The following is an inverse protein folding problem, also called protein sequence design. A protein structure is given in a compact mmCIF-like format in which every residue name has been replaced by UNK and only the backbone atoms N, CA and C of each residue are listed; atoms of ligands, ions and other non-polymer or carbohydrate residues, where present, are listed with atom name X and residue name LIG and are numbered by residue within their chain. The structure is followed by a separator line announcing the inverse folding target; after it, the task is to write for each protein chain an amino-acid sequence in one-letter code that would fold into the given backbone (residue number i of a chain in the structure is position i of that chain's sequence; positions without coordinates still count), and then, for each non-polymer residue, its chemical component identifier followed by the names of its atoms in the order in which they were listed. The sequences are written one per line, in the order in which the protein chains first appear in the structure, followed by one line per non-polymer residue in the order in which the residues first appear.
data_IF_045242658616
#
_entry.id   IF_045242658616
#
_cell.length_a   1.000
_cell.length_b   1.000
_cell.length_c   1.000
_cell.angle_alpha   90.00
_cell.angle_beta   90.00
_cell.angle_gamma   90.00
#
_symmetry.space_group_name_H-M   'P 1'
#
loop_
_entity.id
_entity.type
_entity.pdbx_description
1 polymer ?
#
# COMPACT_ATOMS: atom_id res chain seq x y z
N UNK A 1 -1.56 -9.41 -36.37
CA UNK A 1 -0.10 -9.57 -35.93
C UNK A 1 0.34 -8.00 -35.92
N UNK A 2 1.02 -7.30 -34.43
CA UNK A 2 1.65 -6.04 -34.63
C UNK A 2 2.85 -5.83 -35.07
N UNK A 3 3.53 -7.47 -35.32
CA UNK A 3 4.90 -7.72 -35.89
C UNK A 3 5.29 -7.78 -36.88
N UNK A 4 3.63 -8.15 -38.14
CA UNK A 4 3.37 -8.10 -39.36
C UNK A 4 3.02 -7.02 -39.56
N UNK A 5 2.45 -6.22 -39.08
CA UNK A 5 2.57 -4.86 -39.28
C UNK A 5 3.46 -3.97 -39.51
N UNK A 6 3.95 -3.96 -38.53
CA UNK A 6 5.64 -2.99 -38.23
C UNK A 6 6.48 -3.95 -39.06
N UNK A 7 6.64 -4.83 -39.80
CA UNK A 7 7.49 -5.64 -40.12
C UNK A 7 8.73 -5.84 -39.77
N UNK A 8 9.10 -6.24 -38.70
CA UNK A 8 9.60 -6.98 -37.40
C UNK A 8 9.12 -8.06 -36.64
N UNK A 9 10.39 -8.51 -36.20
CA UNK A 9 9.98 -9.52 -34.81
C UNK A 9 9.65 -9.35 -33.72
N UNK A 10 8.68 -10.70 -33.33
CA UNK A 10 7.71 -10.52 -32.25
C UNK A 10 8.46 -9.66 -31.08
N UNK A 11 9.97 -10.36 -31.02
CA UNK A 11 10.78 -10.04 -29.90
C UNK A 11 11.50 -8.65 -30.16
N UNK A 12 11.35 -7.95 -31.42
CA UNK A 12 11.21 -6.26 -31.01
C UNK A 12 10.27 -5.89 -31.01
N UNK A 13 8.93 -5.95 -31.48
CA UNK A 13 7.68 -5.45 -30.57
C UNK A 13 7.44 -5.75 -29.14
N UNK A 14 8.00 -6.76 -28.47
CA UNK A 14 8.01 -6.98 -27.09
C UNK A 14 9.03 -6.15 -26.65
N UNK A 15 10.53 -5.66 -26.98
CA UNK A 15 11.09 -5.17 -26.99
C UNK A 15 11.19 -3.27 -26.45
N UNK A 16 9.93 -2.64 -27.33
CA UNK A 16 9.56 -1.99 -27.73
C UNK A 16 8.23 -1.75 -26.50
N UNK A 17 7.72 -2.40 -26.58
CA UNK A 17 6.92 -2.41 -25.61
C UNK A 17 6.78 -2.61 -24.18
N UNK A 18 7.87 -3.59 -23.90
CA UNK A 18 9.13 -2.97 -22.53
C UNK A 18 9.93 -2.03 -22.41
N UNK A 19 10.26 -1.20 -23.06
CA UNK A 19 11.14 0.19 -23.01
C UNK A 19 12.58 -0.50 -23.06
N UNK A 20 12.90 -1.59 -23.75
CA UNK A 20 14.01 -2.14 -24.15
C UNK A 20 14.40 -1.67 -25.37
N UNK A 21 14.48 -0.37 -25.53
CA UNK A 21 15.05 0.11 -26.99
C UNK A 21 16.39 0.22 -27.09
N UNK A 22 17.36 0.28 -26.26
CA UNK A 22 18.81 0.32 -26.55
C UNK A 22 19.31 -0.45 -28.36
N UNK A 23 18.44 -1.21 -28.81
CA UNK A 23 19.09 -1.77 -30.23
C UNK A 23 17.96 -1.72 -31.49
N UNK A 24 16.93 -0.65 -30.88
CA UNK A 24 15.91 -0.91 -31.98
C UNK A 24 15.65 0.79 -32.51
N UNK A 25 16.14 0.93 -33.89
CA UNK A 25 16.09 2.43 -34.36
C UNK A 25 14.98 3.10 -34.03
N UNK A 26 14.77 4.65 -33.71
CA UNK A 26 14.11 5.93 -33.26
C UNK A 26 12.96 5.41 -34.25
N UNK A 27 13.00 4.86 -35.70
CA UNK A 27 12.13 4.98 -36.51
C UNK A 27 10.95 4.06 -36.62
N UNK A 28 11.98 2.98 -36.00
CA UNK A 28 11.09 1.45 -35.42
C UNK A 28 10.16 1.94 -34.36
N UNK A 29 10.67 2.25 -33.42
CA UNK A 29 9.83 2.56 -32.06
C UNK A 29 8.73 3.05 -32.50
N UNK A 30 8.89 4.47 -33.41
CA UNK A 30 7.83 5.06 -33.46
C UNK A 30 6.80 4.70 -34.29
N UNK A 31 7.07 4.05 -35.28
CA UNK A 31 6.11 2.77 -36.28
C UNK A 31 5.63 1.66 -35.47
N UNK A 32 6.50 1.08 -34.20
CA UNK A 32 5.53 -0.12 -33.19
C UNK A 32 4.71 0.60 -32.51
N UNK A 33 5.15 2.29 -32.01
CA UNK A 33 4.08 3.07 -30.85
C UNK A 33 3.13 3.55 -31.56
N UNK A 34 2.89 3.91 -32.81
CA UNK A 34 1.53 4.09 -33.59
C UNK A 34 1.30 3.46 -33.64
N UNK A 35 1.13 1.92 -34.43
CA UNK A 35 0.73 1.02 -34.44
C UNK A 35 -0.42 0.44 -33.47
N UNK A 36 0.64 0.33 -32.07
CA UNK A 36 -0.07 0.07 -30.81
C UNK A 36 -1.34 0.81 -30.51
N UNK A 37 -0.91 2.28 -30.93
CA UNK A 37 -1.88 2.86 -30.54
C UNK A 37 -3.27 2.94 -31.30
N UNK A 38 -2.75 2.67 -32.75
CA UNK A 38 -3.90 2.47 -33.91
C UNK A 38 -4.80 1.23 -33.05
N UNK A 39 -4.29 0.47 -33.06
CA UNK A 39 -4.92 -0.94 -32.61
C UNK A 39 -5.68 -1.04 -30.72
N UNK A 40 -5.57 0.44 -30.28
CA UNK A 40 -6.00 0.42 -29.00
C UNK A 40 -5.16 -0.84 -28.02
N UNK A 41 -3.92 -1.52 -28.63
CA UNK A 41 -3.34 -2.73 -27.67
C UNK A 41 -2.67 -1.90 -25.98
N UNK A 42 -3.43 -2.76 -25.44
CA UNK A 42 -2.73 -2.70 -24.11
C UNK A 42 -2.03 -4.13 -24.01
N UNK A 43 -0.80 -3.90 -23.37
CA UNK A 43 0.20 -5.13 -23.08
C UNK A 43 -0.63 -5.93 -21.21
N UNK A 44 -0.72 -6.97 -22.04
CA UNK A 44 -1.17 -7.70 -20.40
C UNK A 44 -0.47 -7.82 -19.55
N UNK A 45 -0.70 -7.52 -18.48
CA UNK A 45 0.21 -7.59 -17.09
C UNK A 45 1.19 -8.65 -17.00
N UNK A 46 0.84 -9.89 -17.14
CA UNK A 46 1.27 -11.06 -16.91
C UNK A 46 2.49 -11.26 -17.97
N UNK A 47 2.38 -10.77 -19.34
CA UNK A 47 3.35 -10.46 -19.66
C UNK A 47 4.60 -9.56 -20.11
N UNK A 48 3.92 -8.61 -19.06
CA UNK A 48 4.85 -7.38 -18.57
C UNK A 48 5.47 -8.05 -17.21
N UNK A 49 5.02 -8.68 -16.24
CA UNK A 49 5.39 -9.42 -15.16
C UNK A 49 6.53 -10.29 -15.80
N UNK A 50 6.52 -11.25 -16.23
CA UNK A 50 7.53 -12.39 -17.16
C UNK A 50 8.71 -11.88 -17.39
N UNK A 51 8.42 -10.46 -18.51
CA UNK A 51 9.70 -9.65 -18.98
C UNK A 51 10.47 -9.12 -18.02
N UNK A 52 10.34 -9.12 -16.47
CA UNK A 52 11.18 -8.65 -15.57
C UNK A 52 10.75 -7.26 -14.90
N UNK A 53 9.71 -7.14 -14.92
CA UNK A 53 9.19 -5.60 -14.85
C UNK A 53 8.39 -4.99 -13.90
N UNK A 54 8.56 -6.37 -13.12
CA UNK A 54 7.91 -6.16 -11.58
C UNK A 54 6.35 -6.39 -12.06
N UNK A 55 5.24 -5.78 -10.72
CA UNK A 55 4.04 -6.13 -10.74
C UNK A 55 3.17 -4.74 -10.78
N UNK A 56 4.29 -3.72 -10.70
CA UNK A 56 3.31 -2.73 -10.18
C UNK A 56 2.46 -2.30 -9.20
N UNK A 57 2.48 -3.48 -8.13
CA UNK A 57 1.18 -3.57 -7.43
C UNK A 57 1.63 -3.24 -6.09
N UNK A 58 0.67 -2.66 -5.26
CA UNK A 58 1.48 -2.37 -3.57
C UNK A 58 -0.02 -2.69 -3.25
N UNK A 59 0.29 -3.84 -2.21
CA UNK A 59 -1.12 -4.09 -1.32
C UNK A 59 -1.01 -3.57 -0.06
N UNK A 60 -2.46 -3.35 0.13
CA UNK A 60 -2.64 -2.62 1.09
C UNK A 60 -3.83 -3.70 2.34
N UNK A 61 -2.94 -3.59 2.64
CA UNK A 61 -3.56 -4.85 3.89
C UNK A 61 -4.31 -4.14 5.14
N UNK A 62 -5.54 -4.85 5.27
CA UNK A 62 -6.67 -4.33 6.19
C UNK A 62 -6.76 -5.69 7.01
N UNK A 63 -5.83 -5.45 8.61
CA UNK A 63 -5.60 -6.50 9.42
C UNK A 63 -6.70 -6.09 10.89
N UNK A 64 -8.01 -5.27 10.72
CA UNK A 64 -8.69 -5.37 11.85
C UNK A 64 -9.99 -5.40 11.35
N UNK A 65 -11.14 -5.99 11.85
CA UNK A 65 -12.33 -5.60 12.22
C UNK A 65 -12.84 -5.36 13.60
N UNK A 66 -13.97 -4.31 12.69
CA UNK A 66 -14.83 -3.21 14.42
C UNK A 66 -15.59 -4.60 14.88
N UNK A 67 -14.90 -4.26 16.74
CA UNK A 67 -16.11 -4.92 17.19
C UNK A 67 -17.49 -5.09 17.07
N UNK A 68 -17.63 -4.08 16.22
CA UNK A 68 -19.57 -3.92 16.15
C UNK A 68 -19.65 -4.82 14.47
N UNK A 69 -18.94 -5.16 13.90
CA UNK A 69 -18.91 -5.85 13.04
C UNK A 69 -19.12 -5.04 11.91
N UNK A 70 -18.19 -3.43 11.62
CA UNK A 70 -18.53 -2.56 11.09
C UNK A 70 -17.38 -3.69 10.15
N UNK A 71 -17.60 -3.25 8.77
CA UNK A 71 -15.84 -3.37 7.83
C UNK A 71 -15.16 -2.20 7.67
N UNK A 72 -13.90 -2.58 8.15
CA UNK A 72 -12.78 -1.53 8.24
C UNK A 72 -13.43 -0.18 6.88
N UNK A 73 -13.34 -0.55 5.79
CA UNK A 73 -13.96 0.25 4.35
C UNK A 73 -15.08 1.06 4.71
N UNK A 74 -15.50 0.76 5.96
CA UNK A 74 -16.81 1.91 6.06
C UNK A 74 -16.25 2.87 7.22
N UNK A 75 -15.26 2.45 7.63
CA UNK A 75 -14.70 3.86 8.76
C UNK A 75 -14.15 5.24 7.75
N UNK A 76 -14.47 6.20 8.07
CA UNK A 76 -14.30 7.36 7.15
C UNK A 76 -12.93 7.31 7.61
N UNK A 77 -11.68 7.97 8.21
CA UNK A 77 -10.04 7.52 8.24
C UNK A 77 -9.90 6.58 7.31
N UNK A 78 -10.14 5.41 7.62
CA UNK A 78 -9.73 4.26 6.54
C UNK A 78 -9.88 4.31 5.27
N UNK A 79 -11.54 4.98 4.67
CA UNK A 79 -11.62 5.40 3.26
C UNK A 79 -10.93 6.49 2.72
N UNK A 80 -10.76 7.82 3.44
CA UNK A 80 -9.96 8.71 2.93
C UNK A 80 -8.32 8.43 3.00
N UNK A 81 -7.97 7.46 3.77
CA UNK A 81 -6.43 6.98 3.69
C UNK A 81 -6.40 6.32 2.51
N UNK A 82 -7.09 5.19 2.43
CA UNK A 82 -7.09 4.25 1.20
C UNK A 82 -6.85 5.21 -0.71
N UNK A 83 -8.10 6.05 -0.73
CA UNK A 83 -8.19 7.05 -1.57
C UNK A 83 -6.90 7.89 -1.47
N UNK A 84 -6.15 8.76 -0.68
CA UNK A 84 -4.56 9.12 -0.78
C UNK A 84 -3.59 8.20 -1.53
N UNK A 85 -3.76 7.19 -0.23
CA UNK A 85 -2.68 5.89 -1.09
C UNK A 85 -2.88 5.79 -2.99
N UNK A 86 -4.12 5.59 -3.07
CA UNK A 86 -4.33 5.55 -4.31
C UNK A 86 -4.16 6.15 -5.47
N UNK A 87 -4.38 7.30 -4.99
CA UNK A 87 -3.82 8.76 -6.13
C UNK A 87 -2.27 9.06 -5.82
N UNK A 88 -1.56 8.67 -4.60
CA UNK A 88 -0.36 9.03 -4.69
C UNK A 88 0.46 7.73 -5.73
N UNK A 89 -0.03 6.60 -5.24
CA UNK A 89 0.67 5.39 -5.90
C UNK A 89 0.14 5.61 -7.60
N UNK A 90 -0.63 5.79 -7.97
CA UNK A 90 -1.75 5.61 -9.72
C UNK A 90 -0.60 6.98 -9.79
N UNK A 91 -0.11 8.06 -9.47
CA UNK A 91 0.76 9.34 -10.05
C UNK A 91 2.02 8.40 -10.32
N UNK A 92 2.36 7.57 -9.56
CA UNK A 92 3.66 6.49 -9.42
C UNK A 92 3.29 5.45 -10.72
N UNK A 93 2.90 5.41 -11.27
CA UNK A 93 2.65 3.88 -12.15
C UNK A 93 2.36 2.54 -11.41
N UNK A 94 1.39 2.83 -10.41
CA UNK A 94 1.59 1.40 -9.74
C UNK A 94 -0.17 1.22 -9.54
N UNK A 95 -0.41 0.24 -9.13
CA UNK A 95 -2.09 -0.10 -8.47
C UNK A 95 -1.97 -0.71 -7.34
N UNK A 96 -3.30 -0.51 -6.68
CA UNK A 96 -3.51 -0.72 -5.18
C UNK A 96 -4.08 -2.20 -5.46
N UNK A 97 -3.92 -3.04 -4.41
CA UNK A 97 -4.81 -4.07 -4.21
C UNK A 97 -4.88 -4.47 -2.57
N UNK A 98 -6.31 -4.01 -2.39
CA UNK A 98 -6.84 -4.33 -0.93
C UNK A 98 -6.66 -6.06 -0.45
N UNK A 99 -6.34 -5.95 0.28
CA UNK A 99 -5.81 -7.48 0.61
C UNK A 99 -6.46 -7.33 2.16
N UNK A 100 -7.49 -8.34 2.63
CA UNK A 100 -7.79 -8.85 3.61
C UNK A 100 -6.84 -9.75 4.84
N UNK A 101 -6.13 -8.99 6.20
CA UNK A 101 -5.30 -8.99 6.83
C UNK A 101 -5.48 -9.86 8.24
N UNK A 102 -6.58 -10.41 8.07
CA UNK A 102 -7.07 -11.19 9.67
C UNK A 102 -6.35 -12.33 9.76
N UNK A 103 -6.10 -13.39 8.44
CA UNK A 103 -5.34 -14.38 8.14
C UNK A 103 -3.90 -14.25 7.60
N UNK A 104 -2.88 -14.12 8.40
CA UNK A 104 -1.37 -13.52 7.78
C UNK A 104 -1.49 -14.90 6.40
N UNK A 105 -1.63 -16.34 6.68
CA UNK A 105 -1.29 -17.20 5.31
C UNK A 105 -2.08 -15.98 4.10
N UNK A 106 -3.44 -15.36 4.07
CA UNK A 106 -3.99 -15.21 2.81
C UNK A 106 -3.51 -14.38 2.39
N UNK A 107 -2.48 -13.17 3.64
CA UNK A 107 -1.90 -12.25 3.12
C UNK A 107 -0.22 -12.72 2.10
N UNK A 108 0.61 -13.43 2.93
CA UNK A 108 1.61 -14.69 2.01
C UNK A 108 0.68 -14.57 0.56
N UNK A 109 -0.01 -15.59 0.98
CA UNK A 109 -0.58 -16.21 -0.60
C UNK A 109 -0.77 -15.06 -1.83
N UNK A 110 -1.81 -14.77 -1.42
CA UNK A 110 -2.20 -13.33 -2.19
C UNK A 110 -0.93 -12.48 -2.93
N UNK A 111 -0.07 -11.78 -2.25
CA UNK A 111 1.00 -11.18 -2.18
C UNK A 111 2.37 -11.93 -2.85
N UNK A 112 2.16 -13.08 -2.67
CA UNK A 112 3.38 -13.99 -3.52
C UNK A 112 2.27 -14.42 -4.94
N UNK A 113 1.28 -14.56 -5.06
CA UNK A 113 0.31 -15.13 -6.30
C UNK A 113 0.45 -13.66 -7.06
N UNK A 114 0.44 -13.10 -6.68
CA UNK A 114 0.66 -11.04 -7.65
C UNK A 114 1.56 -10.70 -7.61
N UNK A 115 2.79 -11.65 -7.41
CA UNK A 115 4.00 -10.86 -7.27
C UNK A 115 4.22 -9.44 -6.28
N UNK A 116 3.60 -8.71 -5.53
CA UNK A 116 3.14 -7.94 -5.12
C UNK A 116 4.56 -6.94 -4.69
N UNK A 117 4.67 -5.75 -5.27
CA UNK A 117 6.15 -5.15 -4.67
C UNK A 117 6.53 -4.51 -3.49
N UNK A 118 5.49 -3.99 -2.99
CA UNK A 118 5.48 -4.10 -1.24
C UNK A 118 3.98 -3.59 -0.60
N UNK A 119 4.09 -4.02 0.79
CA UNK A 119 3.02 -4.03 1.65
C UNK A 119 2.68 -2.49 2.29
N UNK A 120 1.89 -1.99 2.71
CA UNK A 120 1.25 -0.71 3.55
C UNK A 120 0.24 -1.52 4.11
N UNK A 121 0.35 -1.64 5.67
CA UNK A 121 -0.12 -2.51 6.48
C UNK A 121 -1.36 -1.81 8.08
N UNK A 122 -2.38 -1.84 7.80
CA UNK A 122 -3.27 -1.13 8.95
C UNK A 122 -3.79 -1.87 9.71
N UNK A 123 -4.12 -1.65 10.96
CA UNK A 123 -3.93 -2.60 12.06
C UNK A 123 -3.54 -3.76 12.63
N UNK A 124 -1.98 -3.80 12.12
CA UNK A 124 -1.47 -4.90 12.91
C UNK A 124 -0.15 -4.23 13.55
N UNK A 125 -0.36 -5.47 15.01
CA UNK A 125 0.70 -4.97 15.94
C UNK A 125 2.03 -5.46 15.91
N UNK A 126 2.92 -5.07 16.75
CA UNK A 126 4.44 -5.83 16.33
C UNK A 126 4.27 -7.27 15.98
N UNK A 127 3.42 -8.37 16.79
CA UNK A 127 3.73 -9.60 16.79
C UNK A 127 2.98 -10.59 15.36
N UNK A 128 1.84 -9.38 14.85
CA UNK A 128 1.58 -9.89 13.68
C UNK A 128 2.50 -9.45 12.36
N UNK A 129 2.92 -8.07 12.79
CA UNK A 129 3.58 -7.74 11.63
C UNK A 129 5.02 -8.87 11.84
N UNK A 130 5.76 -9.68 12.70
CA UNK A 130 6.83 -10.48 12.88
C UNK A 130 6.56 -11.46 12.19
N UNK A 131 5.14 -11.77 12.64
CA UNK A 131 4.62 -13.50 11.82
C UNK A 131 4.43 -13.60 10.14
N UNK A 132 4.21 -11.90 9.64
CA UNK A 132 4.46 -11.70 8.35
C UNK A 132 5.55 -11.61 7.92
N UNK A 133 5.95 -10.58 8.46
CA UNK A 133 7.98 -10.80 8.14
C UNK A 133 9.00 -11.81 7.89
N UNK A 134 8.66 -12.94 8.62
CA UNK A 134 8.92 -14.30 8.44
C UNK A 134 8.63 -15.01 7.62
N UNK A 135 7.60 -14.62 6.97
CA UNK A 135 7.16 -15.59 6.29
C UNK A 135 6.97 -15.06 4.24
N UNK A 136 6.93 -13.36 3.88
CA UNK A 136 7.10 -12.91 3.11
C UNK A 136 8.24 -11.33 3.06
N UNK A 137 9.00 -12.18 2.05
CA UNK A 137 10.59 -11.10 2.01
C UNK A 137 9.98 -9.67 1.16
N UNK A 138 9.19 -8.82 1.87
CA UNK A 138 8.97 -7.26 0.58
C UNK A 138 9.22 -6.25 1.98
N UNK A 139 9.37 -5.25 1.18
CA UNK A 139 8.98 -3.78 1.90
C UNK A 139 7.44 -4.12 2.88
N UNK A 140 7.31 -3.55 3.73
CA UNK A 140 6.22 -3.31 5.06
C UNK A 140 6.76 -1.86 5.18
N UNK A 141 5.47 -1.26 5.31
CA UNK A 141 5.57 0.08 6.06
C UNK A 141 3.99 0.05 6.98
N UNK A 142 4.20 -0.17 8.25
CA UNK A 142 2.75 -0.28 9.11
C UNK A 142 2.30 1.53 8.89
N UNK A 143 1.08 1.40 9.41
CA UNK A 143 0.08 2.63 9.64
C UNK A 143 -0.58 2.49 11.43
N UNK A 144 0.35 3.77 11.85
CA UNK A 144 -0.68 3.98 13.19
C UNK A 144 -0.54 2.39 14.01
N UNK A 145 0.63 2.08 13.41
CA UNK A 145 1.33 0.96 14.47
C UNK A 145 1.85 1.21 16.16
N UNK A 146 1.98 0.64 17.00
CA UNK A 146 3.09 0.94 18.02
C UNK A 146 3.65 0.05 18.63
N UNK A 147 5.19 0.17 18.98
CA UNK A 147 6.05 -1.01 18.84
C UNK A 147 5.94 -0.86 20.34
N UNK A 148 5.72 -2.26 21.25
CA UNK A 148 5.66 -2.94 22.48
C UNK A 148 7.05 -3.34 23.04
N UNK A 149 8.10 -2.73 22.08
CA UNK A 149 9.82 -3.60 22.45
C UNK A 149 10.63 -3.08 21.65
N UNK A 150 12.30 -3.92 21.63
CA UNK A 150 12.99 -3.27 20.93
C UNK A 150 13.15 -3.50 19.28
N UNK A 151 11.72 -4.03 18.85
CA UNK A 151 11.84 -4.62 17.64
C UNK A 151 11.33 -3.10 16.74
N UNK A 152 11.97 -3.18 15.54
CA UNK A 152 11.87 -1.93 14.63
C UNK A 152 10.97 -2.18 13.23
N UNK A 153 10.25 -1.16 12.80
CA UNK A 153 9.63 -1.28 11.56
C UNK A 153 9.55 -0.26 11.05
N UNK A 154 9.00 -0.07 9.88
CA UNK A 154 8.20 1.13 9.45
C UNK A 154 7.40 1.58 9.26
N UNK A 155 7.05 2.45 10.08
CA UNK A 155 5.80 3.17 10.67
C UNK A 155 5.40 4.80 10.08
N UNK A 156 4.38 4.88 9.68
CA UNK A 156 3.90 6.22 9.97
C UNK A 156 2.23 6.19 10.92
N UNK A 157 2.42 7.88 11.22
CA UNK A 157 1.03 7.65 12.23
C UNK A 157 1.31 9.60 12.77
N UNK A 158 0.32 9.40 13.51
CA UNK A 158 0.52 10.78 14.20
C UNK A 158 1.04 10.14 16.00
N UNK A 159 1.76 11.63 16.02
CA UNK A 159 2.08 11.56 18.20
C UNK A 159 0.82 12.15 18.56
N UNK A 160 0.16 10.99 19.09
CA UNK A 160 -0.85 10.92 19.40
C UNK A 160 -0.41 10.93 20.95
N UNK A 161 0.44 11.07 21.71
CA UNK A 161 1.00 11.36 22.53
C UNK A 161 1.16 13.16 22.84
N UNK A 162 1.84 13.68 22.03
CA UNK A 162 1.23 15.11 22.30
C UNK A 162 -0.25 15.57 21.51
N UNK A 163 -0.37 14.49 21.15
CA UNK A 163 -2.03 15.22 20.89
C UNK A 163 -2.81 15.57 21.79
N UNK A 164 -2.51 14.44 22.85
CA UNK A 164 -3.71 14.12 24.01
C UNK A 164 -3.20 15.04 24.72
N UNK A 165 -1.86 15.05 25.15
CA UNK A 165 -1.33 16.37 25.67
C UNK A 165 -1.51 18.34 25.20
N UNK A 166 -1.26 17.99 24.01
CA UNK A 166 -1.74 19.23 23.55
C UNK A 166 -3.76 19.62 24.38
N UNK A 167 -4.44 18.61 24.13
CA UNK A 167 -5.78 18.77 24.60
C UNK A 167 -6.06 19.03 25.84
N UNK A 168 -5.06 18.23 26.72
CA UNK A 168 -5.35 18.30 28.35
C UNK A 168 -4.76 19.82 28.57
N UNK A 169 -3.77 20.24 28.07
CA UNK A 169 -3.22 22.03 28.28
C UNK A 169 -4.08 22.78 27.90
N UNK A 170 -5.07 22.68 26.49
CA UNK A 170 -5.76 23.48 26.08
C UNK A 170 -6.93 23.43 26.85
N UNK A 171 -7.48 22.28 27.71
CA UNK A 171 -8.42 22.47 28.72
C UNK A 171 -7.79 22.87 29.96
N UNK A 172 -6.79 23.18 30.40
CA UNK A 172 -6.38 23.45 31.60
C UNK A 172 -6.26 24.79 31.28
N UNK A 173 -5.97 25.23 30.57
CA UNK A 173 -6.07 26.99 30.06
C UNK A 173 -7.30 27.70 30.37
N UNK A 174 -8.08 26.42 29.71
CA UNK A 174 -9.56 27.22 29.75
C UNK A 174 -10.28 27.13 31.18
N UNK A 175 -9.46 26.28 32.02
CA UNK A 175 -9.89 26.89 33.20
C UNK A 175 -10.72 25.30 34.19
N UNK A 176 -10.57 24.60 33.13
CA UNK A 176 -11.53 23.35 33.41
C UNK A 176 -10.09 22.33 34.92
N UNK A 177 -10.89 22.08 35.89
CA UNK A 177 -9.95 21.39 36.98
C UNK A 177 -10.50 19.60 36.96
N UNK A 178 -11.74 19.53 36.30
CA UNK A 178 -11.52 17.80 36.02
C UNK A 178 -12.50 17.89 34.55
N UNK A 179 -11.21 16.53 33.86
CA UNK A 179 -12.11 16.04 32.46
C UNK A 179 -11.85 14.89 32.49
N UNK A 180 -12.77 14.37 31.26
CA UNK A 180 -12.71 12.79 31.68
C UNK A 180 -12.27 12.42 30.23
N UNK A 181 -11.66 11.43 30.15
CA UNK A 181 -11.19 10.76 29.00
C UNK A 181 -11.70 9.75 28.46
N UNK A 182 -12.44 9.66 27.23
CA UNK A 182 -13.37 8.50 26.56
C UNK A 182 -12.79 7.60 25.64
N UNK A 183 -12.48 6.46 25.60
CA UNK A 183 -11.93 5.62 24.13
C UNK A 183 -12.11 4.33 24.42
N UNK A 184 -12.47 4.09 23.44
CA UNK A 184 -12.98 2.54 22.65
C UNK A 184 -11.78 1.30 23.64
N UNK A 185 -10.57 1.64 23.57
CA UNK A 185 -9.34 1.04 24.02
C UNK A 185 -8.65 1.43 25.06
N UNK A 186 -8.05 0.31 26.14
CA UNK A 186 -6.85 0.85 26.90
C UNK A 186 -5.03 0.99 25.84
N UNK A 187 -5.26 0.69 24.54
CA UNK A 187 -4.20 -0.20 23.71
C UNK A 187 -3.70 1.31 22.83
N UNK A 188 -2.81 0.87 21.91
CA UNK A 188 -2.31 1.82 21.16
C UNK A 188 -2.26 3.26 20.69
N UNK A 189 -3.13 3.71 19.94
CA UNK A 189 -3.74 5.20 19.90
C UNK A 189 -4.07 5.45 21.18
N UNK A 190 -5.57 5.38 21.41
CA UNK A 190 -5.81 5.39 22.46
C UNK A 190 -5.23 5.70 24.04
N UNK A 191 -4.32 4.53 24.07
CA UNK A 191 -3.37 4.31 25.21
C UNK A 191 -2.18 5.77 24.87
N UNK A 192 -1.96 6.19 23.82
CA UNK A 192 -0.86 7.39 23.95
C UNK A 192 -1.43 8.51 24.45
N UNK A 193 -2.59 8.99 23.36
CA UNK A 193 -3.82 10.25 23.76
C UNK A 193 -3.96 10.24 25.25
N UNK A 194 -4.42 9.34 26.13
CA UNK A 194 -4.89 9.11 27.39
C UNK A 194 -3.76 9.62 28.07
N UNK A 195 -2.83 8.95 27.85
CA UNK A 195 -1.16 9.27 28.56
C UNK A 195 -0.67 10.68 28.08
N UNK A 196 -0.64 11.26 27.41
CA UNK A 196 -0.51 12.48 27.13
C UNK A 196 -1.37 13.65 27.72
N UNK A 197 -2.40 12.90 27.99
CA UNK A 197 -3.72 14.11 28.39
C UNK A 197 -3.81 13.92 30.01
#
# INVERSE_FOLDING_TARGET
DIAEMAGVSRTTVSNVINGNTKRVSQKTIDKITAILKEQNYVPHMGSVMLSGHGSRIIGVVLGFTYAHGMQSLQDPFVGELIGNIRMETEEKGYYVMLIGGEDIQNVVDIASKWNVEGLIILGYNEERYRSLSRKLNKKMILIDAYPEGAYTFQNVGVDDYSGGYQIGEYLYSCGYKKALFIAETDRDSDYYRWMGF
#
